data_IF_842088420766
#
_entry.id   IF_842088420766
#
_cell.length_a   1.000
_cell.length_b   1.000
_cell.length_c   1.000
_cell.angle_alpha   90.00
_cell.angle_beta   90.00
_cell.angle_gamma   90.00
#
_symmetry.space_group_name_H-M   'P 1'
#
loop_
_entity.id
_entity.type
_entity.pdbx_description
1 polymer ?
#
# COMPACT_ATOMS: atom_id res chain seq x y z
N UNK A 1 19.42 -2.92 3.03
CA UNK A 1 18.32 -3.42 3.31
C UNK A 1 17.50 -2.39 3.67
N UNK A 2 16.51 -1.70 2.36
CA UNK A 2 16.15 -0.25 3.08
C UNK A 2 14.65 -0.38 2.92
N UNK A 3 13.67 -0.20 3.38
CA UNK A 3 12.30 0.38 2.93
C UNK A 3 12.18 2.15 3.42
N UNK A 4 11.21 2.25 1.69
CA UNK A 4 11.51 3.40 2.06
C UNK A 4 9.82 4.46 1.74
N UNK A 5 8.86 3.01 1.69
CA UNK A 5 7.41 3.43 1.56
C UNK A 5 6.76 2.44 1.63
N UNK A 6 5.48 2.25 2.41
CA UNK A 6 4.80 1.46 2.45
C UNK A 6 3.39 1.60 2.39
N UNK A 7 2.40 1.25 1.77
CA UNK A 7 1.01 1.43 1.42
C UNK A 7 0.23 0.63 1.38
N UNK A 8 -1.04 0.91 2.12
CA UNK A 8 -2.27 -0.06 1.74
C UNK A 8 -3.33 0.94 0.69
N UNK A 9 -3.56 0.45 -0.23
CA UNK A 9 -4.58 0.89 -0.87
C UNK A 9 -5.84 -0.27 -1.03
N UNK A 10 -7.00 0.27 -2.00
CA UNK A 10 -7.52 -0.38 -2.73
C UNK A 10 -8.01 -0.39 -4.09
N UNK A 11 -7.84 -1.14 -4.82
CA UNK A 11 -8.20 -1.28 -5.88
C UNK A 11 -9.47 -1.45 -6.81
N UNK A 12 -9.98 0.07 -7.02
CA UNK A 12 -11.09 -0.04 -8.31
C UNK A 12 -11.06 -0.04 -8.91
N UNK A 13 -12.29 -0.46 -10.21
CA UNK A 13 -12.61 -0.25 -11.65
C UNK A 13 -11.75 1.25 -12.18
N UNK A 14 -11.97 2.10 -11.27
CA UNK A 14 -11.48 3.62 -11.72
C UNK A 14 -10.29 3.77 -11.54
N UNK A 15 -10.21 4.97 -10.15
CA UNK A 15 -8.88 5.27 -9.68
C UNK A 15 -8.52 4.49 -8.39
N UNK A 16 -7.24 3.74 -7.86
CA UNK A 16 -6.75 2.77 -6.63
C UNK A 16 -6.92 4.10 -5.64
N UNK A 17 -7.78 4.12 -4.45
CA UNK A 17 -7.86 5.03 -3.35
C UNK A 17 -7.02 4.06 -2.56
N UNK A 18 -5.84 5.49 -2.19
CA UNK A 18 -4.85 5.39 -0.63
C UNK A 18 -5.94 5.20 0.28
N UNK A 19 -5.43 4.13 1.23
CA UNK A 19 -5.45 3.69 2.24
C UNK A 19 -5.29 3.84 3.74
N UNK A 20 -3.66 3.90 3.46
CA UNK A 20 -2.57 4.26 3.91
C UNK A 20 -1.42 4.05 3.55
N UNK A 21 -0.58 5.00 4.40
CA UNK A 21 0.66 5.38 3.67
C UNK A 21 2.06 5.11 4.83
N UNK A 22 3.09 5.05 4.69
CA UNK A 22 4.17 5.36 5.83
C UNK A 22 5.19 5.71 4.78
N UNK A 23 6.32 6.41 4.79
CA UNK A 23 7.38 6.94 4.24
C UNK A 23 8.90 7.22 5.05
N UNK A 24 9.55 6.57 4.80
CA UNK A 24 10.88 7.21 5.35
C UNK A 24 12.37 8.11 4.34
N UNK A 25 11.67 9.00 4.01
CA UNK A 25 12.85 9.60 2.93
C UNK A 25 13.59 10.44 3.49
N UNK A 26 14.06 10.22 4.83
CA UNK A 26 15.02 11.01 5.60
C UNK A 26 16.57 10.87 5.00
N UNK A 27 17.08 9.56 4.10
CA UNK A 27 18.28 9.29 3.29
C UNK A 27 17.64 10.30 2.11
N UNK A 28 16.89 11.55 1.58
CA UNK A 28 17.10 12.20 0.43
C UNK A 28 17.08 13.43 1.03
N UNK A 29 17.63 14.65 0.09
CA UNK A 29 18.34 15.70 0.73
C UNK A 29 16.32 16.40 1.18
N UNK A 30 16.09 17.57 2.29
CA UNK A 30 15.27 17.98 2.72
C UNK A 30 14.46 18.46 1.52
N UNK A 31 14.96 19.19 0.69
CA UNK A 31 14.34 19.94 -0.62
C UNK A 31 13.81 18.64 -1.96
N UNK A 32 14.41 17.53 -1.90
CA UNK A 32 13.62 16.54 -2.57
C UNK A 32 12.67 15.58 -1.88
N UNK A 33 12.48 15.87 -0.62
CA UNK A 33 11.68 14.93 0.24
C UNK A 33 10.07 14.59 -0.29
N UNK A 34 9.56 16.17 -0.64
CA UNK A 34 8.15 16.09 -1.28
C UNK A 34 8.17 15.25 -2.34
N UNK A 35 8.92 15.85 -3.32
CA UNK A 35 9.22 15.58 -4.36
C UNK A 35 9.39 13.72 -4.61
N UNK A 36 10.08 12.91 -3.80
CA UNK A 36 9.83 11.76 -3.50
C UNK A 36 9.01 10.62 -2.97
N UNK A 37 8.39 11.77 -1.93
CA UNK A 37 7.02 11.08 -1.47
C UNK A 37 5.49 11.09 -2.73
N UNK A 38 5.38 11.83 -3.64
CA UNK A 38 4.92 12.09 -4.65
C UNK A 38 5.43 11.06 -5.73
N UNK A 39 6.29 10.87 -6.21
CA UNK A 39 6.48 9.89 -6.62
C UNK A 39 6.51 8.53 -6.28
N UNK A 40 6.52 8.29 -5.09
CA UNK A 40 6.28 7.07 -4.55
C UNK A 40 4.79 6.87 -4.53
N UNK A 41 3.71 7.68 -4.55
CA UNK A 41 3.02 7.51 -4.43
C UNK A 41 1.65 7.18 -5.78
N UNK A 42 2.43 8.11 -6.71
CA UNK A 42 2.02 7.70 -8.02
C UNK A 42 2.42 6.44 -8.58
N UNK A 43 3.80 5.85 -8.28
CA UNK A 43 4.21 4.92 -8.63
C UNK A 43 3.30 3.42 -8.13
N UNK A 44 3.07 3.86 -6.82
CA UNK A 44 2.13 2.79 -5.99
C UNK A 44 0.64 2.82 -6.96
N UNK A 45 0.07 3.79 -7.31
CA UNK A 45 -1.22 3.84 -8.19
C UNK A 45 -0.93 3.48 -9.53
N UNK A 46 0.26 3.45 -10.04
CA UNK A 46 0.47 3.45 -11.18
C UNK A 46 0.37 1.35 -11.31
N UNK A 47 1.48 1.13 -10.09
CA UNK A 47 1.90 -0.41 -10.08
C UNK A 47 0.24 -0.72 -9.30
N UNK A 48 -0.65 -0.39 -8.97
CA UNK A 48 -1.87 -0.92 -8.15
C UNK A 48 -2.66 -1.33 -9.22
N UNK A 49 -2.80 -0.50 -9.89
CA UNK A 49 -3.52 0.06 -11.71
C UNK A 49 -3.43 -1.52 -12.50
N UNK A 50 -1.67 -1.55 -12.86
CA UNK A 50 -1.22 -2.71 -13.59
C UNK A 50 -1.68 -3.99 -13.08
N UNK A 51 -1.72 -3.79 -11.49
CA UNK A 51 -1.58 -5.78 -11.04
C UNK A 51 -3.19 -6.07 -10.77
N UNK A 52 -3.13 -7.70 -11.30
CA UNK A 52 -4.34 -8.00 -11.17
C UNK A 52 -4.68 -8.66 -10.10
N UNK A 53 -5.87 -8.68 -9.80
CA UNK A 53 -6.58 -9.15 -8.71
C UNK A 53 -5.95 -10.49 -8.07
N UNK A 54 -5.28 -10.92 -6.99
CA UNK A 54 -4.55 -12.17 -6.69
C UNK A 54 -3.17 -12.35 -7.39
N UNK A 55 -2.74 -11.22 -7.57
CA UNK A 55 -1.18 -11.09 -8.24
C UNK A 55 -0.32 -10.46 -7.18
N UNK A 56 0.99 -11.13 -7.11
CA UNK A 56 1.88 -10.38 -6.56
C UNK A 56 3.41 -9.89 -7.87
N UNK A 57 3.87 -8.61 -7.65
CA UNK A 57 4.20 -8.46 -8.37
C UNK A 57 5.68 -7.85 -8.04
N UNK A 58 6.61 -7.90 -8.54
CA UNK A 58 8.00 -6.92 -8.07
C UNK A 58 8.90 -6.14 -9.26
N UNK A 59 9.10 -4.74 -9.65
CA UNK A 59 9.07 -4.00 -10.82
C UNK A 59 10.62 -3.65 -10.34
N UNK A 60 11.40 -2.72 -10.97
CA UNK A 60 12.63 -2.44 -10.96
C UNK A 60 12.47 -0.56 -11.29
N UNK A 61 12.05 0.51 -10.51
CA UNK A 61 11.65 1.33 -10.71
C UNK A 61 13.32 2.38 -11.05
N UNK A 62 14.20 2.98 -11.74
CA UNK A 62 15.37 3.01 -11.33
C UNK A 62 16.22 2.48 -10.33
N UNK A 63 16.61 3.07 -9.22
CA UNK A 63 17.36 2.36 -8.27
C UNK A 63 16.94 1.87 -7.26
N UNK A 64 15.43 1.54 -7.47
CA UNK A 64 14.31 0.91 -6.38
C UNK A 64 13.49 0.26 -7.20
N UNK A 65 13.56 -1.32 -6.12
CA UNK A 65 12.33 -1.72 -6.18
C UNK A 65 10.55 -1.27 -6.35
N UNK A 66 9.87 -1.82 -6.57
CA UNK A 66 8.53 -1.68 -6.17
C UNK A 66 7.70 -3.48 -5.79
N UNK A 67 7.38 -3.66 -5.27
CA UNK A 67 6.61 -4.15 -4.50
C UNK A 67 5.36 -4.22 -4.20
N UNK A 68 4.54 -5.23 -4.96
CA UNK A 68 2.82 -4.94 -5.11
C UNK A 68 2.20 -6.46 -4.55
N UNK A 69 1.11 -6.47 -3.98
CA UNK A 69 0.46 -7.17 -3.85
C UNK A 69 -1.04 -7.10 -3.99
N UNK A 70 -1.87 -7.61 -4.69
CA UNK A 70 -3.63 -7.51 -4.99
C UNK A 70 -3.95 -8.50 -3.98
N UNK A 71 -4.73 -8.85 -2.89
CA UNK A 71 -5.39 -9.71 -2.44
C UNK A 71 -6.41 -9.44 -2.96
N UNK A 72 -7.28 -11.14 -3.47
CA UNK A 72 -8.59 -11.17 -3.94
C UNK A 72 -9.33 -10.25 -3.60
N UNK A 73 -9.70 -9.88 -2.43
CA UNK A 73 -10.50 -8.80 -1.72
C UNK A 73 -10.27 -7.43 -2.36
N UNK A 74 -9.13 -7.24 -3.03
CA UNK A 74 -8.80 -5.50 -3.90
C UNK A 74 -8.01 -4.72 -2.71
N UNK A 75 -7.78 -5.39 -1.76
CA UNK A 75 -7.01 -4.41 -0.33
C UNK A 75 -5.42 -4.85 -1.34
N UNK A 76 -5.14 -3.81 -1.40
CA UNK A 76 -3.32 -3.72 -2.23
C UNK A 76 -2.74 -3.44 -0.69
N UNK A 77 -1.36 -4.23 -1.04
CA UNK A 77 -0.14 -3.56 -0.05
C UNK A 77 0.86 -3.41 -1.43
N UNK A 78 1.64 -1.96 -1.05
CA UNK A 78 2.56 -1.73 -2.03
C UNK A 78 3.56 -1.16 -0.89
N UNK A 79 5.10 -1.64 -1.58
CA UNK A 79 6.09 -1.00 -0.85
C UNK A 79 7.27 -1.24 -1.86
N UNK A 80 7.72 0.33 -1.67
CA UNK A 80 8.89 0.43 -2.04
C UNK A 80 10.60 0.51 -1.78
N UNK A 81 11.09 -0.46 -1.82
CA UNK A 81 12.74 -0.68 -1.44
C UNK A 81 13.98 -0.39 -2.13
N UNK A 82 15.37 -0.30 -1.43
CA UNK A 82 16.32 -0.51 -2.64
C UNK A 82 16.24 -1.92 -2.80
N UNK A 83 17.08 -2.41 -3.59
CA UNK A 83 17.65 -3.59 -4.72
C UNK A 83 18.23 -4.44 -3.91
N UNK A 84 18.41 -4.46 -2.72
CA UNK A 84 19.19 -5.40 -1.64
C UNK A 84 17.67 -5.58 -1.47
N UNK A 85 16.92 -5.23 -0.84
CA UNK A 85 15.05 -5.88 -0.47
C UNK A 85 14.86 -7.14 -1.40
N UNK A 86 15.06 -8.30 -0.38
CA UNK A 86 14.41 -9.58 -1.31
C UNK A 86 12.73 -9.44 -1.88
N UNK A 87 12.89 -9.53 -3.14
CA UNK A 87 10.96 -9.72 -3.47
C UNK A 87 10.20 -10.59 -2.54
N UNK A 88 10.81 -12.14 -2.00
CA UNK A 88 10.08 -12.77 -0.80
C UNK A 88 9.64 -12.39 0.17
N UNK A 89 10.50 -11.13 0.98
CA UNK A 89 10.37 -10.78 2.06
C UNK A 89 9.90 -10.08 1.82
N UNK A 90 9.79 -8.94 0.97
CA UNK A 90 8.63 -8.07 0.62
C UNK A 90 7.51 -8.48 0.79
N UNK A 91 6.98 -9.53 -0.42
CA UNK A 91 5.81 -9.95 -0.12
C UNK A 91 5.49 -10.31 1.04
N UNK A 92 6.16 -11.18 1.61
CA UNK A 92 5.61 -11.35 3.28
C UNK A 92 5.58 -10.30 4.25
N UNK A 93 5.76 -9.45 4.02
CA UNK A 93 6.13 -8.52 4.88
C UNK A 93 4.39 -7.90 4.40
N UNK A 94 4.03 -7.47 3.03
CA UNK A 94 2.67 -6.71 2.71
C UNK A 94 1.41 -7.52 2.92
N UNK A 95 1.55 -9.23 2.69
CA UNK A 95 0.92 -9.82 3.36
C UNK A 95 0.76 -9.69 4.83
N UNK A 96 1.20 -9.47 5.48
CA UNK A 96 0.95 -9.57 7.17
C UNK A 96 0.70 -7.65 7.22
N UNK A 97 1.30 -6.80 6.15
CA UNK A 97 0.73 -5.45 6.53
C UNK A 97 -0.81 -5.58 6.39
N UNK A 98 -1.53 -6.32 5.59
CA UNK A 98 -2.63 -6.15 5.10
C UNK A 98 -3.56 -7.05 5.77
N UNK A 99 -2.95 -8.28 6.23
CA UNK A 99 -3.47 -8.70 7.42
C UNK A 99 -3.82 -7.72 8.85
N UNK A 100 -2.95 -6.96 9.20
CA UNK A 100 -2.89 -6.32 10.44
C UNK A 100 -3.59 -5.29 10.10
N UNK A 101 -3.74 -4.89 8.88
CA UNK A 101 -4.80 -3.69 8.37
C UNK A 101 -6.53 -4.14 8.36
N UNK A 102 -6.64 -5.27 8.31
CA UNK A 102 -8.04 -5.57 8.34
C UNK A 102 -8.58 -5.92 9.37
N UNK A 103 -7.80 -6.30 10.19
CA UNK A 103 -8.17 -6.35 11.87
C UNK A 103 -8.05 -5.44 12.73
N UNK A 104 -7.11 -4.33 12.58
CA UNK A 104 -7.65 -2.93 12.75
C UNK A 104 -8.67 -2.05 12.33
N UNK A 105 -9.11 -2.33 10.93
CA UNK A 105 -10.50 -2.15 10.88
C UNK A 105 -11.75 -2.81 10.96
N UNK A 106 -11.27 -3.91 11.51
CA UNK A 106 -12.60 -4.88 12.02
C UNK A 106 -13.19 -4.75 13.56
N UNK A 107 -11.83 -4.01 14.53
CA UNK A 107 -11.78 -4.15 15.63
C UNK A 107 -12.48 -2.78 15.80
N UNK A 108 -12.58 -1.73 14.87
CA UNK A 108 -13.31 -0.38 14.99
C UNK A 108 -14.70 -0.06 14.22
N UNK A 109 -15.25 -1.76 13.69
CA UNK A 109 -16.45 -1.76 13.36
C UNK A 109 -17.50 -1.06 14.05
N UNK A 110 -17.09 -1.48 15.50
CA UNK A 110 -18.25 -0.95 16.69
C UNK A 110 -18.39 0.61 16.83
N UNK A 111 -17.36 1.13 16.23
CA UNK A 111 -17.16 2.96 16.65
C UNK A 111 -17.99 3.29 15.37
N UNK A 112 -17.52 2.78 13.85
CA UNK A 112 -18.47 3.20 12.59
C UNK A 112 -19.78 2.83 12.83
N UNK A 113 -20.37 2.18 13.46
CA UNK A 113 -21.86 1.72 13.76
C UNK A 113 -22.46 2.92 15.03
N UNK A 114 -21.85 3.36 15.93
CA UNK A 114 -21.88 4.28 16.79
C UNK A 114 -21.98 5.63 16.28
N UNK A 115 -20.85 6.16 15.21
CA UNK A 115 -21.01 6.72 14.19
C UNK A 115 -22.35 7.45 13.72
N UNK A 116 -22.78 6.13 13.22
CA UNK A 116 -23.82 6.78 12.57
C UNK A 116 -23.69 6.16 11.19
N UNK A 117 -23.91 6.26 10.21
CA UNK A 117 -24.18 6.34 9.32
C UNK A 117 -24.03 4.40 8.93
N UNK A 118 -23.58 3.89 9.97
CA UNK A 118 -24.38 2.71 9.94
C UNK A 118 -23.67 2.04 9.05
N UNK A 119 -24.37 1.05 8.42
CA UNK A 119 -24.31 -0.56 7.84
C UNK A 119 -23.48 -0.23 6.45
N UNK A 120 -23.79 1.24 5.45
CA UNK A 120 -23.19 1.15 4.70
C UNK A 120 -21.82 1.62 4.54
N UNK A 121 -21.18 2.32 5.34
CA UNK A 121 -19.66 2.31 5.77
C UNK A 121 -18.95 1.31 6.04
N UNK A 122 -19.73 -0.05 6.96
CA UNK A 122 -18.67 -1.05 6.64
C UNK A 122 -18.94 -1.81 5.47
N UNK A 123 -19.60 -1.52 4.56
CA UNK A 123 -19.73 -2.59 3.26
C UNK A 123 -18.37 -1.73 2.32
N UNK A 124 -18.19 -0.58 2.58
CA UNK A 124 -16.91 0.02 1.74
C UNK A 124 -15.76 -0.09 2.69
N UNK A 125 -15.63 -0.77 3.36
CA UNK A 125 -14.07 -1.28 4.06
C UNK A 125 -13.76 -2.77 3.56
#
# INVERSE_FOLDING_TARGET
>A
MKLYALLVMYKTEETPQKLKGAFDVSSFSFFQRKSVEEFMNFTAKIMTERTQVGDRTSVTEGEYFCHVFVRPDCLVGVCLSDQEYPPRVAHTLLGKVLDDFTLTVISNIPRFFSAESGPSKVREI
#
